data_IF_288118342271
#
_entry.id   IF_288118342271
#
_cell.length_a   1.000
_cell.length_b   1.000
_cell.length_c   1.000
_cell.angle_alpha   90.00
_cell.angle_beta   90.00
_cell.angle_gamma   90.00
#
_symmetry.space_group_name_H-M   'P 1'
#
loop_
_entity.id
_entity.type
_entity.pdbx_description
1 polymer ?
#
# COMPACT_ATOMS: atom_id res chain seq x y z
N UNK A 1 5.71 16.39 12.63
CA UNK A 1 6.79 15.12 12.41
C UNK A 1 5.80 13.99 11.95
N UNK A 2 5.49 13.71 12.41
CA UNK A 2 4.62 12.14 12.22
C UNK A 2 3.43 12.31 11.02
N UNK A 3 2.92 13.64 11.16
CA UNK A 3 2.13 14.26 9.94
C UNK A 3 3.06 14.11 8.58
N UNK A 4 4.61 14.17 8.59
CA UNK A 4 4.80 14.04 7.34
C UNK A 4 5.53 12.78 6.87
N UNK A 5 5.47 12.08 7.62
CA UNK A 5 6.44 10.77 7.58
C UNK A 5 5.05 9.85 7.16
N UNK A 6 3.92 10.01 7.74
CA UNK A 6 2.63 9.65 7.25
C UNK A 6 2.18 10.39 5.98
N UNK A 7 2.15 11.28 5.16
CA UNK A 7 2.10 11.99 4.00
C UNK A 7 3.04 11.32 3.02
N UNK A 8 4.13 11.18 3.38
CA UNK A 8 5.11 10.66 2.70
C UNK A 8 4.93 8.97 1.83
N UNK A 9 4.62 8.49 3.31
CA UNK A 9 4.12 6.92 2.91
C UNK A 9 2.82 6.92 2.21
N UNK A 10 2.17 7.58 2.97
CA UNK A 10 0.55 7.57 1.78
C UNK A 10 0.84 8.18 0.38
N UNK A 11 1.78 9.43 0.19
CA UNK A 11 1.87 9.33 -1.57
C UNK A 11 2.50 8.29 -1.96
N UNK A 12 3.76 7.72 -1.22
CA UNK A 12 4.44 6.54 -2.24
C UNK A 12 3.49 5.33 -2.12
N UNK A 13 2.62 5.11 -1.06
CA UNK A 13 1.71 4.09 -1.55
C UNK A 13 0.77 4.32 -2.72
N UNK A 14 0.31 5.49 -2.62
CA UNK A 14 -0.57 6.11 -3.81
C UNK A 14 -0.65 5.80 -5.16
N UNK A 15 0.72 5.66 -5.41
CA UNK A 15 2.20 5.54 -6.31
C UNK A 15 2.00 4.15 -6.75
N UNK A 16 2.33 3.58 -5.98
CA UNK A 16 2.17 1.85 -5.92
C UNK A 16 1.21 1.89 -6.42
N UNK A 17 0.14 1.98 -5.80
CA UNK A 17 -1.48 1.63 -6.73
C UNK A 17 -1.65 1.92 -7.97
N UNK A 18 -1.35 2.78 -7.80
CA UNK A 18 -1.63 3.97 -9.47
C UNK A 18 -0.86 3.24 -10.64
N UNK A 19 0.51 2.96 -10.16
CA UNK A 19 1.49 1.73 -10.96
C UNK A 19 0.61 0.36 -11.02
N UNK A 20 0.07 -0.23 -9.87
CA UNK A 20 -0.90 -1.41 -10.04
C UNK A 20 -1.85 -1.55 -11.13
N UNK A 21 -2.66 -0.37 -10.61
CA UNK A 21 -3.93 -0.39 -11.41
C UNK A 21 -3.99 -0.29 -12.82
N UNK A 22 -2.69 1.10 -12.86
CA UNK A 22 -2.16 1.12 -14.81
C UNK A 22 -1.42 -0.39 -15.36
N UNK A 23 -1.31 -1.29 -14.98
CA UNK A 23 -0.26 -1.99 -15.17
C UNK A 23 1.07 -2.26 -15.82
N UNK A 24 1.86 -1.10 -14.69
CA UNK A 24 2.75 -0.28 -15.04
C UNK A 24 3.94 -1.28 -14.61
N UNK A 25 4.36 -2.47 -15.10
CA UNK A 25 5.32 -3.45 -14.85
C UNK A 25 6.78 -3.06 -15.05
N UNK A 26 7.27 -2.16 -15.40
CA UNK A 26 8.53 -1.38 -15.76
C UNK A 26 8.23 -0.77 -14.21
N UNK A 27 8.20 0.23 -13.98
CA UNK A 27 7.59 0.84 -12.57
C UNK A 27 7.35 -0.38 -11.29
N UNK A 28 6.59 -1.02 -11.18
CA UNK A 28 6.81 -1.78 -10.08
C UNK A 28 8.22 -2.68 -10.18
N UNK A 29 8.60 -2.98 -11.60
CA UNK A 29 9.82 -3.70 -11.20
C UNK A 29 10.84 -2.81 -10.91
N UNK A 30 11.52 -1.61 -11.47
CA UNK A 30 12.61 -0.82 -10.73
C UNK A 30 12.03 -0.44 -9.71
N UNK A 31 10.90 0.42 -9.21
CA UNK A 31 11.26 1.00 -7.78
C UNK A 31 10.55 -0.02 -6.97
N UNK A 32 9.81 -1.17 -7.24
CA UNK A 32 9.59 -1.51 -6.18
C UNK A 32 9.18 -2.97 -5.90
N UNK A 33 10.39 -3.58 -6.67
CA UNK A 33 10.68 -4.91 -7.00
C UNK A 33 10.05 -5.54 -6.82
N UNK A 34 8.86 -5.59 -7.52
CA UNK A 34 7.80 -6.42 -7.86
C UNK A 34 8.21 -6.93 -9.81
N UNK A 35 7.92 -8.97 -8.99
CA UNK A 35 8.72 -9.13 -10.69
C UNK A 35 6.98 -9.76 -11.13
N UNK A 36 7.51 -10.04 -11.92
CA UNK A 36 6.05 -10.45 -13.32
C UNK A 36 5.28 -11.12 -12.69
N UNK A 37 5.68 -12.62 -11.99
CA UNK A 37 5.02 -13.92 -11.21
C UNK A 37 4.67 -12.84 -9.64
N UNK A 38 5.13 -12.28 -9.10
CA UNK A 38 4.27 -11.52 -8.26
C UNK A 38 3.34 -10.35 -8.70
N UNK A 39 3.53 -9.45 -9.64
CA UNK A 39 2.15 -9.23 -9.78
C UNK A 39 1.08 -9.51 -10.66
N UNK A 40 1.32 -11.22 -11.02
CA UNK A 40 0.09 -11.80 -11.50
C UNK A 40 -0.68 -12.20 -10.66
N UNK A 41 0.37 -12.68 -9.48
CA UNK A 41 -0.28 -13.57 -8.19
C UNK A 41 -0.93 -12.07 -7.94
N UNK A 42 -0.87 -11.18 -7.79
CA UNK A 42 -1.47 -9.59 -6.65
C UNK A 42 -2.74 -9.90 -7.79
N UNK A 43 -2.83 -9.97 -9.25
CA UNK A 43 -4.34 -9.38 -10.22
C UNK A 43 -5.00 -10.73 -9.45
N UNK A 44 -4.50 -11.68 -9.73
CA UNK A 44 -5.34 -13.06 -9.36
C UNK A 44 -6.19 -12.74 -8.32
N UNK A 45 -5.14 -12.48 -7.12
CA UNK A 45 -6.24 -12.48 -5.92
C UNK A 45 -6.78 -11.24 -5.82
N UNK A 46 -7.01 -10.39 -5.99
CA UNK A 46 -8.33 -9.24 -6.35
C UNK A 46 -8.91 -9.92 -7.24
N UNK A 47 -8.84 -10.46 -8.35
CA UNK A 47 -10.17 -11.19 -9.48
C UNK A 47 -10.88 -11.96 -8.52
N UNK A 48 -9.98 -12.93 -7.62
CA UNK A 48 -10.54 -14.07 -7.28
C UNK A 48 -11.39 -13.90 -6.08
N UNK A 49 -10.92 -12.98 -5.21
CA UNK A 49 -11.06 -12.44 -3.70
C UNK A 49 -12.58 -11.98 -3.65
N UNK A 50 -12.38 -10.90 -4.85
CA UNK A 50 -13.22 -9.54 -4.48
C UNK A 50 -14.41 -9.95 -5.94
N UNK A 51 -14.01 -10.83 -6.70
CA UNK A 51 -14.67 -10.64 -8.10
C UNK A 51 -14.95 -9.42 -9.04
N UNK A 52 -13.98 -8.84 -8.81
CA UNK A 52 -13.74 -7.24 -9.17
C UNK A 52 -12.87 -6.64 -10.07
N UNK A 53 -12.13 -6.02 -10.34
CA UNK A 53 -11.23 -5.24 -11.60
C UNK A 53 -10.67 -4.27 -10.41
N UNK A 54 -9.11 -4.51 -10.63
CA UNK A 54 -8.29 -3.46 -9.63
C UNK A 54 -8.32 -1.97 -9.94
N UNK A 55 -9.22 -1.94 -10.73
CA UNK A 55 -9.51 -0.38 -11.47
C UNK A 55 -10.57 0.31 -10.36
N UNK A 56 -11.43 -0.66 -9.57
CA UNK A 56 -12.06 -0.14 -8.44
C UNK A 56 -11.57 0.09 -7.31
N UNK A 57 -10.38 -0.12 -6.88
CA UNK A 57 -9.11 -0.15 -5.64
C UNK A 57 -8.72 1.43 -5.62
N UNK A 58 -8.68 1.62 -4.59
CA UNK A 58 -8.50 2.88 -4.36
C UNK A 58 -7.92 3.67 -3.10
N UNK A 59 -7.28 4.30 -2.73
CA UNK A 59 -6.87 4.67 -1.04
C UNK A 59 -8.53 5.36 -0.77
N UNK A 60 -8.30 5.26 0.67
CA UNK A 60 -9.20 6.32 1.34
C UNK A 60 -8.64 7.85 1.38
N UNK A 61 -9.61 9.10 1.51
CA UNK A 61 -8.78 10.15 1.41
C UNK A 61 -7.55 10.28 2.32
N UNK A 62 -6.74 11.08 2.25
CA UNK A 62 -5.49 11.48 3.76
C UNK A 62 -6.34 12.10 4.74
N UNK A 63 -7.52 12.69 4.54
CA UNK A 63 -8.36 13.19 6.00
C UNK A 63 -8.44 12.19 6.41
N UNK A 64 -8.81 11.03 6.13
CA UNK A 64 -9.91 9.90 6.66
C UNK A 64 -9.12 8.91 7.20
N UNK A 65 -7.51 8.87 7.01
CA UNK A 65 -6.87 7.71 6.95
C UNK A 65 -6.60 7.76 8.68
N UNK A 66 -6.59 8.10 9.78
CA UNK A 66 -6.81 8.61 10.81
C UNK A 66 -8.05 7.84 11.22
N UNK A 67 -9.32 7.77 11.06
CA UNK A 67 -9.89 7.21 11.40
C UNK A 67 -10.04 5.75 11.49
N UNK A 68 -10.50 4.63 13.07
CA UNK A 68 -10.65 3.69 13.32
C UNK A 68 -11.67 2.48 12.41
N UNK A 69 -11.19 1.24 11.83
CA UNK A 69 -12.06 0.94 10.84
C UNK A 69 -11.22 -0.75 11.67
N UNK A 70 -11.66 -1.76 11.72
CA UNK A 70 -11.30 -3.22 12.14
C UNK A 70 -10.21 -2.94 13.35
N UNK A 71 -10.78 -1.87 14.29
CA UNK A 71 -9.71 -2.08 15.42
C UNK A 71 -8.39 -1.07 15.35
N UNK A 72 -8.31 -0.60 14.63
CA UNK A 72 -6.73 0.00 13.61
C UNK A 72 -7.10 1.46 13.05
N UNK A 73 -6.05 2.33 12.98
CA UNK A 73 -6.18 3.53 12.01
C UNK A 73 -6.69 3.06 10.48
N UNK A 74 -7.15 3.29 9.46
CA UNK A 74 -6.69 3.10 7.94
C UNK A 74 -5.74 3.27 7.60
N UNK A 75 -5.09 4.04 8.13
CA UNK A 75 -3.50 3.75 7.85
C UNK A 75 -2.32 3.58 9.21
N UNK A 76 -2.18 2.58 9.33
CA UNK A 76 -1.41 2.34 10.29
C UNK A 76 0.06 2.32 10.10
N UNK A 77 0.80 3.13 10.81
CA UNK A 77 2.12 3.16 10.53
C UNK A 77 3.04 3.30 12.02
N UNK A 78 3.83 1.60 12.24
CA UNK A 78 4.50 1.38 13.05
C UNK A 78 6.13 1.76 12.76
N UNK A 79 6.89 2.41 14.05
CA UNK A 79 8.20 2.26 13.75
C UNK A 79 8.91 1.10 14.59
N UNK A 80 9.83 0.81 13.47
CA UNK A 80 10.78 -0.40 14.27
C UNK A 80 11.96 0.07 14.46
N UNK A 81 12.71 0.69 15.36
CA UNK A 81 14.00 1.49 15.96
C UNK A 81 15.01 0.71 15.52
N UNK A 82 14.97 -0.34 15.75
CA UNK A 82 16.52 -1.32 15.73
C UNK A 82 16.43 -1.33 14.19
N UNK A 83 15.58 -1.55 13.09
CA UNK A 83 15.94 -1.40 11.52
C UNK A 83 15.60 -0.47 10.41
N UNK A 84 15.61 0.99 11.76
CA UNK A 84 15.15 2.49 10.95
C UNK A 84 13.85 2.25 10.17
N UNK A 85 12.92 1.11 10.10
CA UNK A 85 12.08 1.24 9.52
C UNK A 85 10.61 1.19 9.90
N UNK A 86 9.29 1.63 8.89
CA UNK A 86 8.17 1.83 9.41
C UNK A 86 7.42 0.76 8.60
N UNK A 87 6.58 -0.14 9.57
CA UNK A 87 5.73 -1.04 9.15
C UNK A 87 4.12 -0.54 9.01
N UNK A 88 4.32 -0.88 7.95
CA UNK A 88 2.94 -0.34 7.02
C UNK A 88 1.84 -1.01 6.71
N UNK A 89 0.53 -0.42 7.39
CA UNK A 89 -0.89 -2.04 7.02
C UNK A 89 -1.55 -0.43 6.02
N UNK A 90 -1.72 -0.14 4.96
CA UNK A 90 -3.11 0.37 4.59
C UNK A 90 -4.25 0.02 4.32
N UNK A 91 -5.37 -0.16 4.70
CA UNK A 91 -6.93 -0.42 4.36
C UNK A 91 -6.86 0.51 3.06
N UNK A 92 -7.38 -0.57 1.60
CA UNK A 92 -7.77 -0.17 0.39
C UNK A 92 -9.58 -0.35 0.41
N UNK A 93 -10.09 0.48 -0.38
CA UNK A 93 -11.47 0.83 -0.24
C UNK A 93 -11.19 0.04 -1.71
N UNK A 94 -12.97 -0.27 -1.48
CA UNK A 94 -13.02 -0.59 -2.97
C UNK A 94 -14.71 -0.50 -3.29
N UNK A 95 -14.54 0.39 -4.94
CA UNK A 95 -16.03 1.35 -5.16
C UNK A 95 -15.73 2.25 -4.09
N UNK A 96 -15.13 3.02 -3.35
CA UNK A 96 -15.10 3.57 -2.36
C UNK A 96 -15.86 3.53 -0.99
N UNK A 97 -15.90 1.82 -0.75
CA UNK A 97 -16.01 1.69 0.43
C UNK A 97 -14.90 0.97 1.07
N UNK A 98 -14.94 0.63 2.55
CA UNK A 98 -14.45 -0.33 3.27
C UNK A 98 -14.57 -1.85 2.83
N UNK A 99 -13.26 -2.36 2.50
CA UNK A 99 -13.80 -4.15 2.12
C UNK A 99 -12.98 -5.03 2.90
N UNK A 100 -12.20 -4.52 3.79
CA UNK A 100 -10.99 -5.19 4.82
C UNK A 100 -10.22 -5.79 4.16
N UNK A 101 -9.93 -5.35 3.04
CA UNK A 101 -8.36 -5.50 2.16
C UNK A 101 -7.15 -4.18 2.74
N UNK A 102 -6.02 -5.18 2.63
CA UNK A 102 -5.06 -4.18 3.52
C UNK A 102 -3.27 -4.50 2.75
N UNK A 103 -3.02 -3.75 2.12
CA UNK A 103 -1.78 -3.82 1.73
C UNK A 103 -0.95 -3.69 3.25
N UNK A 104 0.14 -4.55 3.07
CA UNK A 104 1.34 -4.67 4.08
C UNK A 104 2.47 -4.06 3.09
N UNK A 105 3.31 -3.17 3.74
CA UNK A 105 4.37 -2.72 3.36
C UNK A 105 5.62 -2.54 4.29
N UNK A 106 6.78 -2.52 4.36
CA UNK A 106 7.76 -1.47 5.04
C UNK A 106 8.40 -0.42 3.99
N UNK A 107 8.14 0.69 4.88
CA UNK A 107 9.27 1.85 4.60
C UNK A 107 10.07 2.59 5.03
N UNK A 108 11.38 2.56 4.38
CA UNK A 108 12.65 3.06 4.93
C UNK A 108 13.35 4.26 3.89
N UNK A 109 14.36 4.14 4.28
CA UNK A 109 14.97 5.50 3.95
C UNK A 109 16.38 4.90 3.73
N UNK A 110 17.22 4.82 2.81
CA UNK A 110 18.50 4.37 2.40
C UNK A 110 19.29 5.55 1.68
N UNK A 111 20.12 5.71 2.31
CA UNK A 111 20.93 7.15 1.94
C UNK A 111 20.22 8.51 1.30
N UNK A 112 19.54 8.45 2.37
CA UNK A 112 18.28 9.64 2.06
C UNK A 112 17.30 9.65 0.84
N UNK A 113 17.09 7.78 0.70
CA UNK A 113 16.30 7.87 -0.49
C UNK A 113 15.21 7.02 -0.01
N UNK A 114 13.83 7.24 0.03
CA UNK A 114 12.83 6.48 0.87
C UNK A 114 12.71 5.48 -0.83
N UNK A 115 12.41 4.00 0.18
CA UNK A 115 12.03 2.96 -0.24
C UNK A 115 10.65 2.13 0.56
N UNK A 116 9.61 2.35 -0.52
CA UNK A 116 7.93 1.24 -0.17
C UNK A 116 8.96 0.03 -0.70
N UNK A 117 8.74 -1.30 0.27
CA UNK A 117 8.77 -2.58 -0.05
C UNK A 117 7.38 -2.94 0.09
N UNK A 118 6.62 -3.39 -1.05
CA UNK A 118 5.45 -4.46 -0.75
C UNK A 118 5.82 -5.61 -0.40
N UNK A 119 4.53 -5.79 1.07
CA UNK A 119 4.77 -7.33 1.22
C UNK A 119 3.98 -8.40 0.75
N UNK A 120 2.55 -7.74 1.02
CA UNK A 120 1.54 -8.88 0.89
C UNK A 120 -0.31 -8.38 0.74
N UNK A 121 -1.23 -8.34 0.51
CA UNK A 121 -2.20 -7.72 0.61
C UNK A 121 -2.34 -9.16 1.37
N UNK A 122 -3.18 -8.47 2.44
CA UNK A 122 -4.42 -8.81 3.57
C UNK A 122 -5.60 -8.90 3.54
N UNK A 123 -6.62 -10.07 3.90
CA UNK A 123 -7.80 -9.88 4.16
C UNK A 123 -8.34 -9.80 5.85
#
# INVERSE_FOLDING_TARGET
MKNNIKKEIYDEISNFLSAFKSDNRQLLKQKYDIPDGLFEEMNELILSDFTTEKQNLSLFPISDVDKIEGGKELLSIDFVSNNNLYIVECDIQLNNEYCGLCLIADYYVIDHYPKLEFKYFRF
#
